data_IF_774594547725
#
_entry.id   IF_774594547725
#
_cell.length_a   1.000
_cell.length_b   1.000
_cell.length_c   1.000
_cell.angle_alpha   90.00
_cell.angle_beta   90.00
_cell.angle_gamma   90.00
#
_symmetry.space_group_name_H-M   'P 1'
#
loop_
_entity.id
_entity.type
_entity.pdbx_description
1 polymer ?
#
# COMPACT_ATOMS: atom_id res chain seq x y z
N UNK A 1 -9.06 21.95 8.22
CA UNK A 1 -7.88 21.66 7.58
C UNK A 1 -7.25 20.80 8.01
N UNK A 2 -6.70 19.76 7.25
CA UNK A 2 -5.99 18.53 7.39
C UNK A 2 -4.33 19.18 7.12
N UNK A 3 -3.46 19.34 7.98
CA UNK A 3 -1.65 19.31 7.82
C UNK A 3 -1.11 18.05 8.10
N UNK A 4 -0.56 17.92 6.82
CA UNK A 4 0.84 17.09 6.87
C UNK A 4 1.92 17.55 7.05
N UNK A 5 2.64 17.31 7.93
CA UNK A 5 3.95 17.29 8.40
C UNK A 5 4.73 17.02 7.37
N UNK A 6 5.78 17.70 6.27
CA UNK A 6 6.60 16.93 5.53
C UNK A 6 7.90 17.69 6.02
N UNK A 7 9.05 16.96 6.29
CA UNK A 7 10.17 17.50 6.37
C UNK A 7 10.93 17.68 4.80
N UNK A 8 11.46 19.11 5.05
CA UNK A 8 12.08 19.22 3.68
C UNK A 8 13.23 18.99 3.36
N UNK A 9 13.76 18.15 1.86
CA UNK A 9 14.82 18.12 1.69
C UNK A 9 16.12 18.74 1.74
N UNK A 10 15.58 19.99 1.65
CA UNK A 10 17.02 20.63 1.56
C UNK A 10 17.58 21.40 2.74
N UNK A 11 16.06 21.77 3.67
CA UNK A 11 16.67 21.32 4.97
C UNK A 11 16.50 20.74 6.18
N UNK A 12 17.29 19.93 6.70
CA UNK A 12 16.90 19.21 8.18
C UNK A 12 15.78 19.63 9.41
N UNK A 13 16.08 21.41 8.93
CA UNK A 13 15.02 21.96 10.12
C UNK A 13 14.60 23.53 9.60
N UNK A 14 13.95 24.00 9.89
CA UNK A 14 12.82 23.76 10.22
C UNK A 14 11.65 22.97 9.87
N UNK A 15 10.57 22.13 10.09
CA UNK A 15 10.21 21.35 9.46
C UNK A 15 8.86 22.58 9.12
N UNK A 16 8.38 22.25 7.76
CA UNK A 16 7.17 23.00 7.36
C UNK A 16 5.75 22.18 7.15
N UNK A 17 4.68 22.65 7.55
CA UNK A 17 3.30 22.62 7.74
C UNK A 17 2.95 22.89 6.27
N UNK A 18 1.96 21.84 5.60
CA UNK A 18 1.09 21.93 4.56
C UNK A 18 -0.09 21.64 4.89
N UNK A 19 -0.57 22.41 3.87
CA UNK A 19 -1.97 22.14 3.60
C UNK A 19 -2.49 20.26 2.68
N UNK A 20 -2.74 19.53 3.27
CA UNK A 20 -2.89 18.43 2.66
C UNK A 20 -4.32 17.76 2.18
N UNK A 21 -5.47 18.40 2.85
CA UNK A 21 -6.56 18.36 2.72
C UNK A 21 -7.44 19.72 2.95
N UNK A 22 -8.78 20.16 2.67
CA UNK A 22 -9.58 21.05 3.05
C UNK A 22 -10.30 20.25 3.15
N UNK A 23 -11.55 20.72 4.27
CA UNK A 23 -12.35 20.51 5.25
C UNK A 23 -12.89 19.15 5.18
N UNK A 24 -12.89 18.16 5.36
CA UNK A 24 -13.70 16.99 5.71
C UNK A 24 -15.10 16.86 6.86
N UNK A 25 -15.18 18.30 7.46
CA UNK A 25 -16.66 18.61 8.69
C UNK A 25 -16.99 19.43 7.74
N UNK A 26 -18.25 18.97 8.18
CA UNK A 26 -19.77 19.82 7.79
C UNK A 26 -20.09 20.93 8.36
N UNK A 27 -18.90 20.89 9.57
CA UNK A 27 -19.46 22.53 10.09
C UNK A 27 -17.49 22.63 10.87
N UNK A 28 -16.88 23.04 11.95
CA UNK A 28 -15.71 23.18 12.41
C UNK A 28 -15.33 21.77 13.07
N UNK A 29 -14.37 21.44 13.95
CA UNK A 29 -14.36 19.55 14.14
C UNK A 29 -14.49 19.24 15.56
N UNK A 30 -15.11 20.64 16.20
CA UNK A 30 -15.99 20.37 17.27
C UNK A 30 -17.04 20.52 16.97
N UNK A 31 -18.21 20.71 16.39
CA UNK A 31 -19.67 21.01 16.00
C UNK A 31 -19.77 20.53 14.92
N UNK A 32 -18.86 20.02 13.63
CA UNK A 32 -19.04 19.45 12.33
C UNK A 32 -19.33 17.90 12.71
N UNK A 33 -20.13 17.13 11.83
CA UNK A 33 -20.05 15.81 11.22
C UNK A 33 -18.97 15.42 10.50
N UNK A 34 -18.38 14.42 10.56
CA UNK A 34 -17.34 13.93 9.20
C UNK A 34 -17.76 13.41 8.76
N UNK A 35 -17.45 13.47 7.26
CA UNK A 35 -17.95 13.00 6.34
C UNK A 35 -16.58 12.81 5.33
N UNK A 36 -16.59 11.41 4.49
CA UNK A 36 -15.32 11.19 3.56
C UNK A 36 -15.94 11.54 1.83
N UNK A 37 -17.07 12.19 2.01
CA UNK A 37 -17.31 12.50 0.52
C UNK A 37 -17.32 14.06 0.78
N UNK A 38 -17.17 14.70 2.03
CA UNK A 38 -16.96 16.17 1.83
C UNK A 38 -15.52 16.69 2.20
N UNK A 39 -14.94 17.26 1.75
CA UNK A 39 -13.48 17.92 1.15
C UNK A 39 -12.78 17.89 0.08
N UNK A 40 -11.75 18.66 0.15
CA UNK A 40 -11.18 18.51 -1.41
C UNK A 40 -9.57 18.13 -0.99
N UNK A 41 -9.29 16.70 -1.77
CA UNK A 41 -7.60 16.74 -1.51
C UNK A 41 -6.85 17.15 -2.28
N UNK A 42 -5.62 17.91 -1.93
CA UNK A 42 -4.74 19.02 -2.39
C UNK A 42 -3.47 18.61 -3.37
N UNK A 43 -2.89 19.10 -3.94
CA UNK A 43 -1.84 18.99 -4.67
C UNK A 43 -0.72 18.07 -3.51
N UNK A 44 -0.76 18.82 -2.58
CA UNK A 44 0.31 18.09 -1.42
C UNK A 44 0.21 17.09 -1.26
N UNK A 45 -0.97 16.75 -0.68
CA UNK A 45 -1.47 15.27 -0.59
C UNK A 45 -1.38 14.10 -1.57
N UNK A 46 -1.54 14.77 -3.11
CA UNK A 46 -1.50 13.74 -4.14
C UNK A 46 0.69 14.01 -4.42
N UNK A 47 1.06 14.43 -4.28
CA UNK A 47 2.66 14.52 -4.29
C UNK A 47 3.08 13.42 -3.13
N UNK A 48 2.70 13.94 -2.17
CA UNK A 48 3.16 13.17 -0.58
C UNK A 48 2.38 11.75 -0.95
N UNK A 49 1.31 10.87 -1.50
CA UNK A 49 1.07 9.77 -1.94
C UNK A 49 1.93 9.54 -3.09
N UNK A 50 2.33 9.98 -4.14
CA UNK A 50 3.19 9.56 -5.00
C UNK A 50 4.64 9.22 -4.61
N UNK A 51 5.12 10.08 -3.53
CA UNK A 51 6.47 9.92 -2.93
C UNK A 51 6.24 8.63 -1.90
N UNK A 52 5.52 8.48 -0.97
CA UNK A 52 4.90 7.09 -0.33
C UNK A 52 5.12 5.84 -0.94
N UNK A 53 4.20 5.80 -2.38
CA UNK A 53 4.29 4.83 -2.82
C UNK A 53 6.06 4.54 -3.45
N UNK A 54 6.40 5.49 -3.95
CA UNK A 54 7.87 5.09 -4.52
C UNK A 54 8.77 4.73 -3.81
N UNK A 55 8.84 5.23 -2.57
CA UNK A 55 9.47 4.87 -1.81
C UNK A 55 8.93 3.84 -1.02
N UNK A 56 7.95 2.96 -0.46
CA UNK A 56 7.48 2.06 0.05
C UNK A 56 8.32 1.11 -1.41
N UNK A 57 7.95 0.99 -2.48
CA UNK A 57 8.55 0.08 -3.31
C UNK A 57 9.75 -0.18 -3.44
N UNK A 58 10.52 0.56 -2.94
CA UNK A 58 12.00 0.43 -3.04
C UNK A 58 12.56 -0.63 -1.62
N UNK A 59 11.43 -0.66 -0.63
CA UNK A 59 12.44 -1.73 0.44
C UNK A 59 12.21 -3.46 -0.14
N UNK A 60 13.23 -3.62 0.73
CA UNK A 60 14.08 -4.69 0.06
C UNK A 60 13.14 -6.36 -0.20
N UNK A 61 12.00 -6.00 0.94
CA UNK A 61 10.84 -7.21 0.72
C UNK A 61 10.73 -7.14 -0.62
N UNK A 62 10.44 -6.15 -1.01
CA UNK A 62 9.56 -6.15 -2.39
C UNK A 62 10.61 -6.08 -4.24
N UNK A 63 11.79 -6.21 -3.58
CA UNK A 63 12.93 -6.63 -4.66
C UNK A 63 12.59 -7.97 -5.89
N UNK A 64 12.76 -7.79 -6.50
CA UNK A 64 13.15 -8.82 -7.24
C UNK A 64 11.38 -9.26 -7.73
N UNK A 65 10.83 -8.75 -7.33
CA UNK A 65 9.33 -8.92 -7.90
C UNK A 65 8.89 -8.30 -9.26
N UNK A 66 8.39 -8.73 -10.74
CA UNK A 66 8.23 -8.23 -11.90
C UNK A 66 7.26 -7.09 -11.67
N UNK A 67 6.01 -7.20 -11.20
CA UNK A 67 5.09 -6.65 -10.75
C UNK A 67 5.36 -5.02 -9.68
N UNK A 68 6.22 -5.18 -9.11
CA UNK A 68 6.66 -3.81 -8.35
C UNK A 68 5.77 -2.72 -8.86
N UNK A 69 5.40 -2.23 -9.93
CA UNK A 69 5.44 -1.17 -10.63
C UNK A 69 3.67 -1.13 -10.59
N UNK A 70 3.00 -2.29 -11.17
CA UNK A 70 1.62 -2.49 -11.04
C UNK A 70 0.83 -2.79 -9.24
N UNK A 71 2.24 -3.38 -8.38
CA UNK A 71 1.54 -2.79 -6.79
C UNK A 71 1.73 -1.46 -6.51
N UNK A 72 3.02 -0.60 -6.97
CA UNK A 72 2.88 1.22 -7.01
C UNK A 72 1.22 1.44 -7.39
N UNK A 73 1.41 0.91 -8.73
CA UNK A 73 0.15 1.70 -9.07
C UNK A 73 -1.25 1.47 -8.07
N UNK A 74 -1.37 0.35 -7.98
CA UNK A 74 -2.69 -0.02 -7.34
C UNK A 74 -2.46 0.65 -6.17
N UNK A 75 -1.74 0.58 -5.29
CA UNK A 75 -1.36 1.30 -4.10
C UNK A 75 -1.84 3.26 -4.09
N UNK A 76 -1.74 3.66 -5.39
CA UNK A 76 -1.63 4.98 -5.66
C UNK A 76 -3.18 4.90 -5.99
N UNK A 77 -4.21 4.19 -6.14
CA UNK A 77 -5.59 4.36 -6.77
C UNK A 77 -5.66 4.01 -5.47
N UNK A 78 -5.96 3.27 -4.36
CA UNK A 78 -6.22 3.02 -3.19
C UNK A 78 -5.90 4.08 -2.79
N UNK A 79 -5.00 4.51 -2.08
CA UNK A 79 -4.60 6.11 -1.80
C UNK A 79 -5.80 7.31 -2.07
N UNK A 80 -5.71 7.10 -3.42
CA UNK A 80 -6.56 8.15 -4.44
C UNK A 80 -8.05 8.17 -3.28
N UNK A 81 -8.73 6.89 -2.92
CA UNK A 81 -9.84 6.59 -2.97
C UNK A 81 -10.14 6.32 -1.29
N UNK A 82 -8.86 6.87 -0.45
CA UNK A 82 -9.25 6.60 1.05
C UNK A 82 -8.25 7.60 1.55
N UNK A 83 -7.80 8.65 0.99
CA UNK A 83 -7.14 9.96 1.03
C UNK A 83 -7.85 11.02 2.31
N UNK A 84 -9.04 10.92 1.70
CA UNK A 84 -10.00 11.97 2.43
C UNK A 84 -10.91 10.98 3.50
N UNK A 85 -10.88 10.03 3.51
CA UNK A 85 -11.26 8.96 4.63
C UNK A 85 -10.46 9.14 6.66
N UNK A 86 -9.46 9.48 6.49
CA UNK A 86 -8.39 9.56 6.93
C UNK A 86 -9.13 10.74 8.70
N UNK A 87 -9.59 10.24 9.46
CA UNK A 87 -10.50 10.95 10.30
C UNK A 87 -9.57 11.21 11.60
N UNK A 88 -9.00 12.80 11.86
CA UNK A 88 -8.33 13.35 12.91
C UNK A 88 -8.78 13.63 14.24
N UNK A 89 -10.10 13.07 14.35
CA UNK A 89 -10.71 12.95 15.44
C UNK A 89 -10.41 11.92 16.54
N UNK A 90 -10.15 10.65 15.40
CA UNK A 90 -9.80 9.66 16.09
C UNK A 90 -8.41 9.23 16.50
N UNK A 91 -7.70 9.71 15.10
CA UNK A 91 -6.20 9.75 15.02
C UNK A 91 -5.18 10.97 14.97
N UNK A 92 -4.24 11.33 15.48
CA UNK A 92 -2.82 12.09 15.07
C UNK A 92 -1.93 11.72 13.80
N UNK A 93 -1.88 10.63 13.60
CA UNK A 93 -0.93 9.86 12.80
C UNK A 93 -1.61 9.14 11.28
N UNK A 94 -1.58 10.80 9.92
CA UNK A 94 -1.65 10.36 8.81
C UNK A 94 -1.28 9.27 8.11
N UNK A 95 0.16 9.57 8.51
CA UNK A 95 1.01 8.70 7.88
C UNK A 95 0.92 7.36 8.14
N UNK A 96 0.74 6.84 9.06
CA UNK A 96 0.72 5.43 9.92
C UNK A 96 -0.87 4.88 9.19
N UNK A 97 -1.49 5.25 9.21
CA UNK A 97 -3.14 5.81 8.19
C UNK A 97 -2.59 4.95 6.34
N UNK A 98 -1.81 6.16 6.20
CA UNK A 98 -1.56 5.93 4.78
C UNK A 98 -0.68 4.57 4.38
N UNK A 99 0.19 4.64 5.25
CA UNK A 99 1.35 3.75 4.88
C UNK A 99 0.53 2.05 5.36
N UNK A 100 -0.24 2.16 6.11
CA UNK A 100 -1.03 0.34 6.14
C UNK A 100 -1.86 0.35 4.66
N UNK A 101 -2.71 1.34 4.47
CA UNK A 101 -3.07 1.11 2.89
C UNK A 101 -2.47 0.61 2.20
N UNK A 102 -1.22 1.40 2.00
CA UNK A 102 -0.07 0.84 0.78
C UNK A 102 -0.01 -0.38 1.06
N UNK A 103 0.61 -0.60 2.46
CA UNK A 103 1.05 -2.09 2.40
C UNK A 103 -0.42 -3.53 2.76
N UNK A 104 -1.17 -3.06 2.73
CA UNK A 104 -2.73 -3.31 2.16
C UNK A 104 -2.74 -4.43 0.85
N UNK A 105 -2.14 -3.11 0.16
CA UNK A 105 -2.31 -2.98 -1.56
C UNK A 105 -1.29 -4.21 -2.10
N UNK A 106 -0.36 -3.76 -1.69
CA UNK A 106 1.07 -4.66 -1.84
C UNK A 106 1.13 -5.64 -1.55
N UNK A 107 0.31 -6.00 -0.70
CA UNK A 107 0.23 -7.83 0.01
C UNK A 107 -1.02 -8.27 -0.75
N UNK A 108 -1.96 -7.48 -1.05
CA UNK A 108 -3.43 -7.58 -1.91
C UNK A 108 -3.27 -8.27 -3.24
N UNK A 109 -2.00 -7.89 -3.66
CA UNK A 109 -0.98 -8.06 -5.38
C UNK A 109 -0.54 -9.26 -5.13
N UNK A 110 0.41 -9.17 -4.50
CA UNK A 110 1.15 -10.35 -4.24
C UNK A 110 0.81 -11.62 -3.83
N UNK A 111 -0.83 -11.41 -2.88
CA UNK A 111 -1.46 -12.54 -2.99
C UNK A 111 -1.84 -13.11 -3.64
N UNK A 112 -2.71 -12.09 -5.00
CA UNK A 112 -3.06 -12.93 -6.17
C UNK A 112 -2.14 -13.31 -6.78
N UNK A 113 -0.86 -12.97 -7.27
CA UNK A 113 -0.09 -13.54 -8.02
C UNK A 113 0.56 -14.76 -7.32
N UNK A 114 0.48 -14.89 -6.11
CA UNK A 114 0.99 -16.03 -5.67
C UNK A 114 -0.72 -17.39 -5.84
N UNK A 115 -1.49 -16.75 -5.81
CA UNK A 115 -2.27 -18.03 -6.22
C UNK A 115 -2.36 -18.02 -7.71
N UNK A 116 -2.21 -17.05 -8.58
CA UNK A 116 -2.32 -17.32 -9.97
C UNK A 116 -1.17 -17.98 -10.44
N UNK A 117 0.05 -18.51 -9.60
CA UNK A 117 1.61 -19.29 -9.48
C UNK A 117 0.59 -20.71 -9.16
N UNK A 118 0.17 -21.14 -8.40
CA UNK A 118 -0.37 -21.66 -7.63
C UNK A 118 -1.29 -22.74 -8.62
N UNK A 119 -2.08 -21.84 -9.38
CA UNK A 119 -2.93 -22.35 -10.44
C UNK A 119 -2.50 -22.85 -11.70
N UNK A 120 -1.30 -21.90 -11.88
CA UNK A 120 -0.60 -22.45 -12.98
C UNK A 120 0.32 -23.77 -12.87
N UNK A 121 0.63 -23.66 -11.51
CA UNK A 121 1.81 -25.15 -11.36
C UNK A 121 0.67 -26.04 -11.03
N UNK A 122 -0.60 -26.38 -10.88
CA UNK A 122 -1.68 -27.33 -10.49
C UNK A 122 -2.00 -27.59 -11.84
N UNK A 123 -2.38 -26.80 -13.11
CA UNK A 123 -2.09 -27.04 -14.35
C UNK A 123 -0.97 -27.83 -15.40
N UNK A 124 -0.08 -27.46 -15.10
CA UNK A 124 1.27 -27.60 -15.53
C UNK A 124 1.47 -29.27 -14.69
N UNK A 125 0.82 -29.54 -13.68
CA UNK A 125 1.35 -30.68 -12.87
C UNK A 125 -0.02 -31.89 -13.74
N UNK A 126 -1.11 -31.65 -13.62
CA UNK A 126 -2.33 -31.95 -14.19
C UNK A 126 -1.59 -32.82 -15.87
N UNK A 127 -1.13 -31.85 -16.55
CA UNK A 127 -0.32 -32.20 -18.05
C UNK A 127 0.38 -32.64 -17.81
N UNK A 128 1.11 -33.26 -17.03
CA UNK A 128 2.59 -34.21 -16.59
C UNK A 128 3.86 -32.74 -17.46
N UNK A 129 3.69 -32.21 -16.70
CA UNK A 129 4.72 -30.89 -17.47
C UNK A 129 5.33 -30.48 -15.97
N UNK A 130 6.33 -29.70 -15.55
CA UNK A 130 7.36 -29.61 -14.59
C UNK A 130 6.54 -28.20 -13.98
N UNK A 131 6.46 -27.98 -12.74
CA UNK A 131 5.83 -26.73 -11.85
C UNK A 131 6.65 -25.93 -12.31
N UNK A 132 6.74 -24.51 -11.10
CA UNK A 132 7.90 -23.95 -10.67
C UNK A 132 8.64 -24.21 -10.08
N UNK A 133 9.62 -23.44 -9.83
CA UNK A 133 11.01 -24.24 -9.07
C UNK A 133 10.51 -24.26 -7.89
N UNK A 134 10.00 -23.21 -7.04
CA UNK A 134 9.36 -22.88 -5.62
C UNK A 134 8.48 -24.41 -5.22
N UNK A 135 7.67 -24.38 -6.05
CA UNK A 135 6.59 -25.80 -6.21
C UNK A 135 7.92 -27.13 -6.08
N UNK A 136 8.38 -27.42 -6.97
CA UNK A 136 9.57 -28.40 -6.77
C UNK A 136 9.94 -28.30 -5.54
N UNK A 137 10.88 -27.45 -4.82
CA UNK A 137 11.44 -27.56 -3.87
C UNK A 137 10.22 -28.26 -2.76
N UNK A 138 9.19 -27.63 -2.58
CA UNK A 138 8.09 -27.34 -1.54
C UNK A 138 7.84 -29.57 -1.50
N UNK A 139 7.09 -29.65 -2.69
CA UNK A 139 7.23 -31.21 -3.20
C UNK A 139 8.60 -31.86 -2.92
N UNK A 140 9.85 -31.64 -2.95
CA UNK A 140 10.86 -32.16 -2.40
C UNK A 140 10.81 -32.45 -0.90
N UNK A 141 10.65 -31.10 -0.20
CA UNK A 141 10.44 -31.26 1.02
C UNK A 141 9.14 -31.85 1.92
N UNK A 142 8.25 -31.98 0.96
CA UNK A 142 7.36 -33.04 1.54
C UNK A 142 7.55 -34.48 1.55
N UNK A 143 7.97 -35.32 0.21
CA UNK A 143 8.45 -36.50 0.47
C UNK A 143 9.73 -36.54 1.38
N UNK A 144 11.07 -35.84 2.12
CA UNK A 144 11.54 -35.81 3.27
C UNK A 144 10.97 -36.12 4.44
N UNK A 145 9.84 -35.56 4.44
CA UNK A 145 9.11 -35.25 6.02
C UNK A 145 8.20 -36.81 6.51
N UNK A 146 7.72 -37.46 4.80
CA UNK A 146 7.25 -38.58 5.09
C UNK A 146 7.90 -39.85 5.05
N UNK A 147 9.20 -39.52 4.89
CA UNK A 147 10.48 -40.65 4.79
C UNK A 147 11.08 -40.99 6.33
N UNK A 148 10.58 -40.15 7.35
CA UNK A 148 11.22 -39.92 8.53
C UNK A 148 9.81 -40.53 9.56
#
# INVERSE_FOLDING_TARGET
FKHFRIKSEITKFPYEWYECARSHWKGDLEAGEFSSQHGIMTDNLARAFLKLCKRYSTRANWRGYTYVDEMRAQALLQLSQVGLQFDESKSSNPFSYYTQAVTNSFTGILNNEKKHQHIRDDLLEKNGLSPSYTRQLDNAKHLYIEET
#
